data_IF_829827310067
#
_entry.id   IF_829827310067
#
_cell.length_a   1.000
_cell.length_b   1.000
_cell.length_c   1.000
_cell.angle_alpha   90.00
_cell.angle_beta   90.00
_cell.angle_gamma   90.00
#
_symmetry.space_group_name_H-M   'P 1'
#
loop_
_entity.id
_entity.type
_entity.pdbx_description
1 polymer ?
#
# COMPACT_ATOMS: atom_id res chain seq x y z
N UNK A 1 -14.91 -14.15 65.71
CA UNK A 1 -14.87 -14.22 65.19
C UNK A 1 -14.88 -14.19 63.35
N UNK A 2 -15.36 -13.27 62.89
CA UNK A 2 -15.58 -13.02 61.12
C UNK A 2 -14.87 -13.33 59.97
N UNK A 3 -14.85 -14.47 59.49
CA UNK A 3 -14.02 -14.84 57.96
C UNK A 3 -14.14 -14.45 56.90
N UNK A 4 -12.99 -13.39 56.36
CA UNK A 4 -13.37 -13.12 55.26
C UNK A 4 -13.04 -13.90 54.10
N UNK A 5 -14.58 -14.13 53.74
CA UNK A 5 -14.61 -15.08 52.14
C UNK A 5 -13.84 -14.11 51.42
N UNK A 6 -13.43 -15.00 50.63
CA UNK A 6 -12.28 -14.23 49.44
C UNK A 6 -13.39 -14.00 47.94
N UNK A 7 -13.46 -12.88 47.87
CA UNK A 7 -14.02 -12.20 46.83
C UNK A 7 -13.83 -12.89 45.40
N UNK A 8 -14.50 -14.08 44.91
CA UNK A 8 -14.64 -15.09 43.65
C UNK A 8 -14.96 -14.08 42.45
N UNK A 9 -15.86 -12.70 43.20
CA UNK A 9 -16.40 -11.87 41.87
C UNK A 9 -15.59 -11.13 41.12
N UNK A 10 -14.16 -10.27 41.77
CA UNK A 10 -13.61 -9.93 41.06
C UNK A 10 -12.10 -10.16 40.28
N UNK A 11 -12.18 -11.57 40.84
CA UNK A 11 -10.62 -12.36 39.57
C UNK A 11 -11.36 -12.84 38.93
N UNK A 12 -12.22 -12.96 38.38
CA UNK A 12 -12.96 -13.57 36.87
C UNK A 12 -12.95 -11.85 36.06
N UNK A 13 -13.40 -11.17 36.86
CA UNK A 13 -13.15 -9.61 36.27
C UNK A 13 -11.99 -8.88 35.81
N UNK A 14 -11.01 -9.56 36.85
CA UNK A 14 -9.49 -8.83 36.88
C UNK A 14 -8.78 -9.81 35.77
N UNK A 15 -9.24 -10.81 35.14
CA UNK A 15 -8.55 -12.13 34.58
C UNK A 15 -8.65 -11.55 33.07
N UNK A 16 -9.93 -11.14 32.75
CA UNK A 16 -10.58 -10.47 31.84
C UNK A 16 -9.89 -9.31 31.05
N UNK A 17 -10.05 -8.20 32.05
CA UNK A 17 -9.00 -7.15 31.49
C UNK A 17 -8.04 -7.45 31.37
N UNK A 18 -7.00 -8.68 32.27
CA UNK A 18 -5.15 -8.69 32.12
C UNK A 18 -5.75 -9.43 30.85
N UNK A 19 -6.28 -10.12 30.05
CA UNK A 19 -6.54 -11.51 28.90
C UNK A 19 -6.45 -10.23 27.92
N UNK A 20 -7.33 -8.96 28.04
CA UNK A 20 -7.70 -7.92 26.97
C UNK A 20 -6.76 -6.79 27.16
N UNK A 21 -5.65 -6.70 28.05
CA UNK A 21 -4.40 -6.30 28.09
C UNK A 21 -3.46 -6.52 27.10
N UNK A 22 -3.31 -8.01 27.43
CA UNK A 22 -2.28 -9.03 26.77
C UNK A 22 -2.61 -8.91 24.97
N UNK A 23 -4.10 -9.36 25.02
CA UNK A 23 -4.25 -9.20 23.69
C UNK A 23 -4.19 -7.92 22.62
N UNK A 24 -4.06 -6.57 23.61
CA UNK A 24 -3.94 -5.47 23.36
C UNK A 24 -2.49 -5.14 22.91
N UNK A 25 -1.48 -5.50 23.94
CA UNK A 25 0.10 -5.01 24.05
C UNK A 25 0.15 -6.34 23.49
N UNK A 26 -0.20 -7.49 23.16
CA UNK A 26 0.42 -8.59 21.84
C UNK A 26 0.13 -8.78 20.25
N UNK A 27 -0.65 -7.32 20.43
CA UNK A 27 -0.55 -7.17 19.04
C UNK A 27 0.35 -6.21 18.09
N UNK A 28 1.13 -5.56 18.74
CA UNK A 28 2.11 -4.22 18.11
C UNK A 28 3.73 -4.73 18.31
N UNK A 29 3.71 -6.15 17.94
CA UNK A 29 5.36 -6.70 17.53
C UNK A 29 5.12 -6.93 16.10
N UNK A 30 4.89 -6.39 15.14
CA UNK A 30 5.00 -6.39 13.69
C UNK A 30 6.10 -5.24 13.45
N UNK A 31 7.02 -5.99 13.41
CA UNK A 31 8.65 -5.14 12.75
C UNK A 31 7.64 -4.70 11.70
N UNK A 32 7.92 -3.22 11.83
CA UNK A 32 7.65 -1.77 10.83
C UNK A 32 8.61 -2.22 10.11
N UNK A 33 9.08 -3.46 9.11
CA UNK A 33 9.93 -3.44 7.71
C UNK A 33 9.33 -2.34 7.01
N UNK A 34 10.32 -1.77 6.70
CA UNK A 34 10.26 0.00 5.63
C UNK A 34 10.22 -0.73 4.26
N UNK A 35 9.01 -0.56 3.58
CA UNK A 35 9.02 -1.36 2.23
C UNK A 35 10.08 -0.64 1.81
N UNK A 36 10.97 -2.13 1.19
CA UNK A 36 12.37 -1.16 0.31
C UNK A 36 11.62 -0.96 -1.06
N UNK A 37 11.68 -0.45 -1.57
CA UNK A 37 11.23 0.13 -3.15
C UNK A 37 12.55 0.40 -3.85
N UNK A 38 13.04 -0.24 -4.72
CA UNK A 38 14.27 -0.35 -5.93
C UNK A 38 13.87 0.95 -6.47
N UNK A 39 15.42 1.79 -6.68
CA UNK A 39 14.75 2.95 -7.92
C UNK A 39 14.19 2.54 -9.16
N UNK A 40 14.04 1.94 -9.60
CA UNK A 40 13.63 1.52 -11.15
C UNK A 40 12.11 1.41 -10.46
N UNK A 41 12.03 0.32 -9.76
CA UNK A 41 10.39 0.78 -9.33
C UNK A 41 9.23 2.33 -8.86
N UNK A 42 10.76 2.79 -7.61
CA UNK A 42 9.84 4.02 -7.51
C UNK A 42 10.38 5.39 -8.84
N UNK A 43 10.89 5.05 -9.95
CA UNK A 43 10.53 6.22 -11.27
C UNK A 43 9.55 5.37 -11.97
N UNK A 44 8.96 4.35 -12.54
CA UNK A 44 8.68 3.44 -13.05
C UNK A 44 7.05 4.27 -12.51
N UNK A 45 6.43 4.29 -11.44
CA UNK A 45 5.76 4.87 -10.47
C UNK A 45 5.62 6.40 -10.51
N UNK A 46 6.70 7.18 -10.46
CA UNK A 46 6.83 8.62 -10.52
C UNK A 46 6.47 8.47 -12.58
N UNK A 47 7.02 8.07 -13.73
CA UNK A 47 6.73 8.36 -14.74
C UNK A 47 5.06 8.34 -14.72
N UNK A 48 4.79 7.14 -14.31
CA UNK A 48 3.07 6.93 -14.58
C UNK A 48 2.28 7.78 -13.61
N UNK A 49 2.92 8.42 -12.76
CA UNK A 49 1.78 9.01 -11.89
C UNK A 49 1.92 10.56 -12.76
N UNK A 50 3.47 11.15 -13.29
CA UNK A 50 3.22 12.06 -14.33
C UNK A 50 2.14 12.06 -15.09
N UNK A 51 2.10 11.23 -16.10
CA UNK A 51 1.42 10.76 -17.24
C UNK A 51 -0.08 10.86 -16.50
N UNK A 52 -0.51 10.06 -15.48
CA UNK A 52 -1.82 10.18 -15.17
C UNK A 52 -2.18 11.65 -14.67
N UNK A 53 -1.44 12.34 -14.05
CA UNK A 53 -1.87 13.30 -13.48
C UNK A 53 -1.57 14.93 -14.39
N UNK A 54 -1.02 14.31 -15.95
CA UNK A 54 -0.86 15.57 -16.87
C UNK A 54 -2.33 15.18 -17.95
N UNK A 55 -2.41 16.80 -18.42
CA UNK A 55 -3.59 16.88 -19.12
C UNK A 55 -3.13 15.95 -20.48
N UNK A 56 -3.82 15.30 -20.81
CA UNK A 56 -3.34 14.56 -22.99
C UNK A 56 -4.79 15.49 -23.26
N UNK A 57 -4.12 16.44 -24.26
CA UNK A 57 -5.00 17.14 -25.37
C UNK A 57 -5.46 15.91 -26.10
N UNK A 58 -6.68 16.27 -26.90
CA UNK A 58 -7.27 15.36 -27.80
C UNK A 58 -7.06 15.97 -29.36
N UNK A 59 -6.38 16.75 -29.69
CA UNK A 59 -5.62 17.03 -30.97
C UNK A 59 -4.37 16.63 -30.47
N UNK A 60 -3.68 16.16 -29.73
CA UNK A 60 -2.42 15.08 -29.32
C UNK A 60 -2.72 13.80 -29.71
N UNK A 61 -4.18 13.18 -28.67
CA UNK A 61 -4.02 11.88 -28.74
C UNK A 61 -5.49 11.80 -29.50
N UNK A 62 -5.90 10.99 -29.71
CA UNK A 62 -7.17 10.66 -30.38
C UNK A 62 -7.97 9.70 -29.09
N UNK A 63 -9.05 9.76 -29.08
CA UNK A 63 -9.52 8.99 -27.93
C UNK A 63 -9.37 7.31 -28.01
N UNK A 64 -9.44 6.54 -27.31
CA UNK A 64 -9.11 5.66 -27.08
C UNK A 64 -7.77 4.49 -27.82
N UNK A 65 -7.02 5.74 -27.99
CA UNK A 65 -5.37 5.49 -28.57
C UNK A 65 -4.89 5.12 -27.07
N UNK A 66 -3.35 4.46 -27.68
CA UNK A 66 -3.05 4.05 -26.59
C UNK A 66 -1.69 5.19 -26.28
N UNK A 67 -1.64 5.60 -25.05
CA UNK A 67 -0.67 6.01 -24.20
C UNK A 67 0.54 5.53 -24.42
N UNK A 68 1.73 6.01 -25.17
CA UNK A 68 2.76 4.93 -25.07
C UNK A 68 4.04 5.74 -24.25
N UNK A 69 4.22 5.13 -23.55
CA UNK A 69 5.81 5.76 -22.21
C UNK A 69 6.91 4.71 -22.97
N UNK A 70 8.22 5.57 -22.97
CA UNK A 70 9.22 5.26 -23.70
C UNK A 70 10.26 5.20 -22.34
N UNK A 71 11.08 4.81 -22.18
CA UNK A 71 12.75 4.75 -21.53
C UNK A 71 13.72 4.31 -22.64
N UNK A 72 14.67 5.70 -22.54
CA UNK A 72 15.55 5.18 -22.89
C UNK A 72 16.96 5.17 -22.24
N UNK A 73 18.01 3.84 -22.52
CA UNK A 73 18.88 3.34 -22.02
C UNK A 73 18.58 2.39 -20.44
N UNK A 74 17.76 2.62 -19.86
CA UNK A 74 17.42 1.93 -18.37
C UNK A 74 15.98 0.72 -18.88
N UNK A 75 16.95 -0.50 -19.35
CA UNK A 75 15.96 -1.73 -19.22
C UNK A 75 15.65 -1.95 -17.87
N UNK A 76 16.04 -1.78 -16.85
CA UNK A 76 15.70 -1.75 -15.44
C UNK A 76 14.41 -1.23 -15.29
N UNK A 77 14.74 0.23 -15.58
CA UNK A 77 13.27 0.79 -15.42
C UNK A 77 11.92 0.41 -16.21
N UNK A 78 12.80 0.46 -17.57
CA UNK A 78 11.66 0.15 -18.85
C UNK A 78 10.53 -1.76 -18.08
N UNK A 79 11.38 -2.38 -17.09
CA UNK A 79 10.78 -3.74 -16.88
C UNK A 79 10.15 -3.19 -15.62
N UNK A 80 10.40 -2.60 -14.73
CA UNK A 80 9.68 -2.25 -13.83
C UNK A 80 8.09 -0.96 -14.23
N UNK A 81 8.03 -0.09 -15.70
CA UNK A 81 7.32 0.65 -15.97
C UNK A 81 6.93 -0.35 -16.49
N UNK A 82 6.90 -1.53 -17.63
CA UNK A 82 5.87 -2.14 -18.12
C UNK A 82 5.08 -2.98 -16.93
N UNK A 83 5.30 -3.41 -15.83
CA UNK A 83 4.77 -4.11 -14.74
C UNK A 83 3.59 -2.87 -14.14
N UNK A 84 4.45 -1.57 -13.96
CA UNK A 84 3.07 -0.54 -13.30
C UNK A 84 2.09 -0.29 -14.27
N UNK A 85 2.48 -0.22 -15.52
CA UNK A 85 1.44 0.53 -16.42
C UNK A 85 0.23 -0.78 -17.14
N UNK A 86 0.61 -2.10 -16.65
CA UNK A 86 0.00 -3.27 -17.29
C UNK A 86 -1.48 -3.05 -16.78
N UNK A 87 -2.89 -2.80 -17.31
CA UNK A 87 -3.63 -3.02 -17.25
C UNK A 87 -4.41 -1.75 -16.65
N UNK A 88 -3.72 -0.25 -16.63
CA UNK A 88 -4.03 0.95 -16.24
C UNK A 88 -4.88 1.72 -17.34
N UNK A 89 -5.42 2.58 -17.17
CA UNK A 89 -5.80 3.54 -18.70
C UNK A 89 -5.67 4.92 -17.87
N UNK A 90 -5.37 5.74 -18.79
CA UNK A 90 -5.66 7.10 -18.43
C UNK A 90 -6.33 8.24 -19.52
N UNK A 91 -7.48 8.18 -19.03
CA UNK A 91 -8.56 9.21 -19.49
C UNK A 91 -8.92 8.46 -20.71
N UNK A 92 -8.99 7.23 -20.41
CA UNK A 92 -9.68 5.98 -21.47
C UNK A 92 -8.66 5.58 -22.41
N UNK A 93 -7.46 6.22 -22.61
CA UNK A 93 -5.88 5.72 -22.96
C UNK A 93 -5.70 4.16 -22.31
N UNK A 94 -5.09 3.44 -22.70
CA UNK A 94 -4.64 2.05 -22.57
C UNK A 94 -3.25 2.61 -22.16
N UNK A 95 -2.30 2.41 -20.68
CA UNK A 95 -0.56 2.94 -20.97
C UNK A 95 -0.22 1.50 -21.41
N UNK A 96 0.52 1.93 -22.19
CA UNK A 96 1.87 0.80 -22.93
C UNK A 96 3.27 1.53 -22.78
#
# INVERSE_FOLDING_TARGET
MITHAPNRRGRGASLVCAALAAIVMGGVARDAAAQSVTAPELKAAFLFNFAKFAEWPADVISLNSSLVLCVAGDGAVADALDKTVRGHQIDGHSVV
#
